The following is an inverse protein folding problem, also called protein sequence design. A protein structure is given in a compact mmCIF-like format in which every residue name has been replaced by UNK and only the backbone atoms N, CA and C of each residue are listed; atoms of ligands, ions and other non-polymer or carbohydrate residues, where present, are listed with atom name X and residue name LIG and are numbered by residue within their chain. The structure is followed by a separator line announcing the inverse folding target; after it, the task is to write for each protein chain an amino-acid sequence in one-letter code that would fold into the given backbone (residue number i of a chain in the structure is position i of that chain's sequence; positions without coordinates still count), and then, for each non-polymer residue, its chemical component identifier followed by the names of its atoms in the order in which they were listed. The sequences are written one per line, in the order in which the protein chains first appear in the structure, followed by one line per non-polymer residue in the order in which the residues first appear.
data_IF_880100397758
#
_entry.id   IF_880100397758
#
_cell.length_a   1.000
_cell.length_b   1.000
_cell.length_c   1.000
_cell.angle_alpha   90.00
_cell.angle_beta   90.00
_cell.angle_gamma   90.00
#
_symmetry.space_group_name_H-M   'P 1'
#
loop_
_entity.id
_entity.type
_entity.pdbx_description
1 polymer ?
#
# COMPACT_ATOMS: atom_id res chain seq x y z
N UNK A 1 -11.39 10.26 -22.87
CA UNK A 1 -10.97 11.37 -22.11
C UNK A 1 -10.58 10.74 -20.73
N UNK A 2 -11.13 10.35 -20.22
CA UNK A 2 -10.90 9.88 -18.47
C UNK A 2 -10.05 8.99 -17.89
N UNK A 3 -10.16 7.82 -18.91
CA UNK A 3 -9.87 6.79 -18.91
C UNK A 3 -7.73 6.79 -19.54
N UNK A 4 -7.81 7.96 -20.31
CA UNK A 4 -6.39 8.05 -20.53
C UNK A 4 -6.06 9.06 -19.59
N UNK A 5 -6.26 10.13 -18.76
CA UNK A 5 -5.63 10.60 -17.81
C UNK A 5 -5.32 9.85 -16.49
N UNK A 6 -6.68 8.24 -16.23
CA UNK A 6 -6.20 7.60 -15.13
C UNK A 6 -5.07 6.46 -15.78
N UNK A 7 -5.32 5.95 -16.72
CA UNK A 7 -3.89 5.53 -17.45
C UNK A 7 -2.40 6.80 -16.99
N UNK A 8 -2.28 7.36 -17.32
CA UNK A 8 -1.11 8.44 -17.29
C UNK A 8 -0.64 8.55 -15.54
N UNK A 9 -1.85 8.93 -15.16
CA UNK A 9 -1.65 9.30 -13.80
C UNK A 9 -1.17 8.00 -12.86
N UNK A 10 -1.53 6.40 -13.23
CA UNK A 10 -1.35 4.98 -12.83
C UNK A 10 0.33 4.70 -13.33
N UNK A 11 0.57 5.18 -14.46
CA UNK A 11 2.01 4.82 -14.94
C UNK A 11 3.10 6.38 -14.10
N UNK A 12 2.62 6.95 -14.11
CA UNK A 12 3.44 7.71 -13.37
C UNK A 12 3.68 7.39 -11.47
N UNK A 13 2.31 7.55 -11.32
CA UNK A 13 2.56 6.92 -9.79
C UNK A 13 3.50 5.70 -9.53
N UNK A 14 2.90 4.47 -10.41
CA UNK A 14 3.75 3.44 -10.49
C UNK A 14 5.24 3.38 -10.42
N UNK A 15 5.58 4.19 -11.26
CA UNK A 15 7.35 4.57 -11.13
C UNK A 15 7.99 4.84 -9.76
N UNK A 16 6.88 5.43 -8.88
CA UNK A 16 7.49 6.79 -8.08
C UNK A 16 7.30 5.55 -7.06
N UNK A 17 6.51 4.55 -6.62
CA UNK A 17 6.07 3.66 -5.76
C UNK A 17 7.17 2.50 -6.10
N UNK A 18 7.63 2.31 -6.71
CA UNK A 18 8.21 1.17 -7.01
C UNK A 18 10.35 1.67 -6.48
N UNK A 19 10.56 2.98 -6.61
CA UNK A 19 11.39 3.14 -6.27
C UNK A 19 12.41 2.54 -4.91
N UNK A 20 11.81 3.12 -3.68
CA UNK A 20 12.37 2.56 -2.96
C UNK A 20 12.23 1.22 -2.70
N UNK A 21 11.58 -0.37 -3.31
CA UNK A 21 12.06 -1.33 -3.99
C UNK A 21 12.87 -1.79 -4.32
N UNK A 22 12.90 -0.79 -5.76
CA UNK A 22 14.31 -0.54 -7.19
C UNK A 22 15.37 -0.18 -6.20
N UNK A 23 15.54 0.22 -5.32
CA UNK A 23 16.55 0.86 -4.45
C UNK A 23 17.10 -0.09 -3.49
N UNK A 24 16.53 -1.03 -2.74
CA UNK A 24 16.58 -2.39 -2.07
C UNK A 24 16.93 -3.40 -3.43
N UNK A 25 16.58 -3.68 -4.42
CA UNK A 25 17.02 -4.28 -5.45
C UNK A 25 18.47 -4.60 -5.66
N UNK A 26 18.98 -3.02 -5.88
CA UNK A 26 19.96 -2.67 -6.69
C UNK A 26 21.00 -2.41 -5.35
N UNK A 27 20.62 -2.73 -4.00
CA UNK A 27 21.87 -2.04 -2.80
C UNK A 27 22.14 -4.29 -2.25
N UNK A 28 21.06 -4.97 -2.65
CA UNK A 28 20.84 -6.00 -2.51
C UNK A 28 21.94 -6.92 -3.58
N UNK A 29 21.19 -6.64 -4.52
CA UNK A 29 22.30 -7.49 -5.82
C UNK A 29 23.07 -6.65 -6.83
N UNK A 30 22.96 -5.41 -6.92
CA UNK A 30 24.01 -4.97 -7.61
C UNK A 30 25.74 -4.97 -6.70
N UNK A 31 26.53 -4.82 -7.75
CA UNK A 31 27.99 -4.68 -7.25
C UNK A 31 28.25 -3.10 -7.66
N UNK A 32 28.85 -3.19 -5.45
CA UNK A 32 29.05 -1.56 -5.86
C UNK A 32 30.26 -0.64 -6.45
N UNK A 33 31.55 -1.79 -6.43
CA UNK A 33 32.47 -1.86 -7.00
C UNK A 33 32.70 -1.63 -8.63
N UNK A 34 31.40 -1.83 -9.22
CA UNK A 34 31.39 -1.80 -10.83
C UNK A 34 30.02 -0.22 -11.41
N UNK A 35 30.14 0.20 -12.50
CA UNK A 35 30.09 1.05 -13.17
C UNK A 35 28.35 0.98 -12.81
N UNK A 36 27.36 1.80 -12.72
CA UNK A 36 26.23 1.56 -12.77
C UNK A 36 25.13 0.90 -13.89
N UNK A 37 26.25 0.99 -14.98
CA UNK A 37 25.74 0.59 -16.45
C UNK A 37 26.42 -0.50 -16.87
N UNK A 38 27.38 -1.01 -15.92
CA UNK A 38 27.82 -2.70 -16.41
C UNK A 38 26.96 -3.54 -16.33
N UNK A 39 27.46 -4.37 -17.26
CA UNK A 39 26.66 -5.64 -17.70
C UNK A 39 26.53 -6.40 -16.22
N UNK A 40 27.15 -6.42 -15.12
CA UNK A 40 26.76 -6.94 -14.22
C UNK A 40 25.70 -6.68 -13.22
N UNK A 41 25.64 -5.21 -13.32
CA UNK A 41 24.66 -4.33 -12.55
C UNK A 41 23.32 -4.40 -13.48
N UNK A 42 23.29 -4.42 -14.72
CA UNK A 42 22.30 -3.89 -15.36
C UNK A 42 21.47 -5.30 -15.53
N UNK A 43 21.92 -6.27 -16.10
CA UNK A 43 21.12 -7.51 -15.82
C UNK A 43 20.58 -7.61 -14.78
N UNK A 44 20.59 -8.16 -13.74
CA UNK A 44 20.36 -8.37 -12.46
C UNK A 44 18.84 -6.86 -12.35
N UNK A 45 19.12 -5.98 -12.89
CA UNK A 45 18.42 -4.83 -12.55
C UNK A 45 17.24 -4.57 -13.19
N UNK A 46 17.61 -4.93 -14.44
CA UNK A 46 16.44 -4.97 -15.72
C UNK A 46 15.50 -6.53 -14.91
N UNK A 47 16.40 -7.76 -14.68
CA UNK A 47 15.66 -8.73 -14.38
C UNK A 47 14.57 -8.61 -13.12
N UNK A 48 14.90 -8.24 -11.76
CA UNK A 48 14.61 -7.93 -10.89
C UNK A 48 13.31 -6.92 -10.92
N UNK A 49 13.17 -6.03 -11.76
CA UNK A 49 12.40 -4.54 -11.66
C UNK A 49 11.23 -5.19 -12.96
N UNK A 50 11.83 -6.37 -13.93
CA UNK A 50 10.78 -6.57 -14.72
C UNK A 50 10.21 -7.94 -13.96
N UNK A 51 10.72 -9.12 -12.89
CA UNK A 51 10.11 -10.07 -12.17
C UNK A 51 8.84 -9.17 -11.49
N UNK A 52 9.31 -8.18 -10.80
CA UNK A 52 8.50 -7.52 -9.83
C UNK A 52 6.99 -6.87 -10.46
N UNK A 53 7.60 -6.54 -11.85
CA UNK A 53 6.17 -5.85 -12.09
C UNK A 53 4.89 -7.06 -12.70
N UNK A 54 5.96 -8.11 -13.10
CA UNK A 54 5.36 -9.34 -13.78
C UNK A 54 4.55 -10.08 -12.43
N UNK A 55 5.25 -10.24 -11.51
CA UNK A 55 4.39 -10.67 -10.07
C UNK A 55 3.26 -9.90 -9.93
N UNK A 56 3.69 -8.70 -9.93
CA UNK A 56 2.68 -7.73 -9.52
C UNK A 56 0.95 -8.02 -10.43
N UNK A 57 1.33 -7.78 -11.61
CA UNK A 57 0.58 -7.92 -12.50
C UNK A 57 -0.02 -9.54 -12.58
N UNK A 58 0.40 -10.64 -12.46
CA UNK A 58 0.04 -11.94 -12.45
C UNK A 58 -1.05 -12.06 -11.08
N UNK A 59 -0.77 -11.60 -10.21
CA UNK A 59 -1.69 -11.21 -8.83
C UNK A 59 -2.72 -10.60 -9.09
N UNK A 60 -2.39 -9.29 -9.52
CA UNK A 60 -3.65 -8.84 -10.08
C UNK A 60 -4.63 -9.19 -10.85
N UNK A 61 -3.66 -10.34 -12.37
CA UNK A 61 -5.02 -10.53 -13.08
C UNK A 61 -6.08 -12.02 -11.97
N UNK A 62 -4.86 -12.78 -11.45
CA UNK A 62 -5.58 -13.80 -11.03
C UNK A 62 -6.53 -13.23 -9.26
N UNK A 63 -6.78 -12.12 -8.97
CA UNK A 63 -7.44 -12.02 -7.93
C UNK A 63 -8.89 -10.89 -8.15
N UNK A 64 -9.75 -11.53 -8.47
CA UNK A 64 -10.94 -10.63 -9.08
C UNK A 64 -11.37 -9.33 -7.67
N UNK A 65 -11.04 -9.66 -6.79
CA UNK A 65 -11.39 -9.23 -5.25
C UNK A 65 -10.26 -8.17 -4.91
N UNK A 66 -9.08 -8.02 -5.48
CA UNK A 66 -8.64 -7.22 -5.09
C UNK A 66 -8.77 -5.32 -4.84
N UNK A 67 -9.71 -5.09 -4.78
CA UNK A 67 -10.43 -3.99 -4.05
C UNK A 67 -10.60 -4.24 -3.00
N UNK A 68 -10.84 -5.04 -2.20
CA UNK A 68 -11.47 -5.68 -1.06
C UNK A 68 -9.83 -6.08 -0.24
N UNK A 69 -8.93 -6.87 -0.68
CA UNK A 69 -7.80 -6.29 -0.04
C UNK A 69 -6.92 -4.96 -0.07
N UNK A 70 -7.07 -4.03 -1.04
CA UNK A 70 -6.93 -2.51 -0.94
C UNK A 70 -7.54 -2.38 0.18
N UNK A 71 -8.96 -2.03 0.12
CA UNK A 71 -9.62 -1.68 1.06
C UNK A 71 -9.65 -2.27 2.72
N UNK A 72 -8.97 -3.73 2.53
CA UNK A 72 -8.28 -4.62 4.01
C UNK A 72 -6.92 -3.74 4.46
N UNK A 73 -6.52 -3.59 3.56
CA UNK A 73 -4.52 -2.73 3.58
C UNK A 73 -5.25 -1.12 3.78
N UNK A 74 -6.15 -0.54 3.71
CA UNK A 74 -6.40 1.24 4.11
C UNK A 74 -6.61 1.27 5.25
N UNK A 75 -7.52 -0.06 5.49
CA UNK A 75 -8.21 -0.06 7.04
C UNK A 75 -7.18 -0.26 7.92
N UNK A 76 -6.31 -0.94 7.73
CA UNK A 76 -4.90 -1.44 8.97
C UNK A 76 -3.94 -0.71 9.23
N UNK A 77 -3.73 -0.48 7.48
CA UNK A 77 -2.74 0.19 7.46
C UNK A 77 -2.47 2.02 7.59
N UNK A 78 -3.62 2.49 6.63
CA UNK A 78 -3.45 3.98 6.17
C UNK A 78 -4.30 4.82 7.32
N UNK A 79 -5.38 4.04 7.62
CA UNK A 79 -6.09 4.93 8.78
C UNK A 79 -5.29 4.88 9.95
N UNK A 80 -4.47 3.82 10.75
CA UNK A 80 -4.11 3.95 11.46
C UNK A 80 -2.46 5.00 11.52
N UNK A 81 -2.26 4.39 10.62
CA UNK A 81 -0.67 5.68 10.22
C UNK A 81 -0.91 6.95 10.25
N UNK A 82 -2.40 7.58 9.28
CA UNK A 82 -2.39 8.78 9.11
C UNK A 82 -3.08 9.52 9.85
N UNK A 83 -4.20 8.60 10.63
CA UNK A 83 -4.91 9.62 11.25
C UNK A 83 -4.93 8.62 12.75
N UNK A 84 -4.62 8.27 13.44
CA UNK A 84 -4.26 7.38 15.00
C UNK A 84 -3.59 7.77 15.05
N UNK A 85 -2.15 7.53 14.63
CA UNK A 85 -0.48 7.66 15.58
C UNK A 85 -0.18 8.94 15.44
N UNK A 86 -0.50 9.78 14.25
CA UNK A 86 -0.12 11.56 14.47
C UNK A 86 -0.85 12.70 15.86
N UNK A 87 -2.37 11.71 15.78
CA UNK A 87 -3.05 12.40 17.35
C UNK A 87 -2.49 11.97 18.32
N UNK A 88 -1.90 10.64 18.51
CA UNK A 88 -1.23 9.71 19.25
C UNK A 88 -0.28 10.06 20.16
N UNK A 89 0.64 10.76 18.61
CA UNK A 89 2.10 11.07 19.04
C UNK A 89 2.35 12.39 19.61
N UNK A 90 1.30 13.58 18.67
CA UNK A 90 1.36 14.51 19.60
C UNK A 90 0.74 14.90 21.06
N UNK A 91 -0.50 14.04 21.26
CA UNK A 91 -0.88 13.96 22.62
C UNK A 91 0.31 13.48 23.93
N UNK A 92 1.39 12.32 23.27
CA UNK A 92 2.22 12.28 23.38
C UNK A 92 3.56 12.84 24.18
N UNK A 93 3.81 13.80 23.14
CA UNK A 93 4.65 14.45 23.12
C UNK A 93 4.45 15.92 23.78
N UNK A 94 4.11 16.79 23.36
CA UNK A 94 3.29 17.86 24.06
C UNK A 94 2.73 18.11 24.90
N UNK A 95 1.92 16.88 25.62
CA UNK A 95 0.94 16.72 26.11
C UNK A 95 0.24 17.92 27.20
N UNK A 96 -0.65 18.09 25.98
CA UNK A 96 -1.32 19.56 26.27
C UNK A 96 -2.67 19.10 26.93
N UNK A 97 -2.54 20.43 27.64
CA UNK A 97 -4.04 20.20 29.28
C UNK A 97 -5.56 19.65 28.32
N UNK A 98 -5.66 18.90 29.52
CA UNK A 98 -7.17 18.20 28.91
C UNK A 98 -8.12 18.96 29.01
N UNK A 99 -8.08 20.24 29.47
CA UNK A 99 -8.72 21.14 29.06
C UNK A 99 -9.25 22.32 27.79
N UNK A 100 -7.64 21.51 27.17
CA UNK A 100 -7.49 22.18 26.03
C UNK A 100 -8.17 21.49 24.74
N UNK A 101 -9.23 22.25 23.66
CA UNK A 101 -9.24 21.87 22.67
C UNK A 101 -8.91 20.89 21.86
N UNK A 102 -7.98 21.12 21.75
CA UNK A 102 -6.88 20.45 21.10
C UNK A 102 -6.44 18.86 21.39
N UNK A 103 -7.08 18.75 22.85
CA UNK A 103 -6.73 17.49 23.52
C UNK A 103 -7.82 16.52 22.96
N UNK A 104 -8.84 17.36 23.11
CA UNK A 104 -10.47 16.68 22.69
C UNK A 104 -10.24 16.59 21.35
N UNK A 105 -9.72 16.99 20.45
CA UNK A 105 -9.83 17.06 19.04
C UNK A 105 -9.23 15.74 18.40
N UNK A 106 -7.97 15.18 19.19
CA UNK A 106 -7.23 14.19 18.90
C UNK A 106 -7.60 13.19 19.42
N UNK A 107 -8.34 13.23 20.49
CA UNK A 107 -8.44 11.90 20.76
C UNK A 107 -9.33 11.35 20.49
N UNK A 108 -10.99 12.45 19.82
CA UNK A 108 -11.98 12.20 18.64
C UNK A 108 -11.56 11.49 17.69
N UNK A 109 -10.57 12.08 17.08
CA UNK A 109 -10.32 11.25 15.74
C UNK A 109 -9.58 10.15 15.88
N UNK A 110 -8.66 10.32 16.98
CA UNK A 110 -7.92 8.77 17.34
C UNK A 110 -8.69 7.70 17.27
N UNK A 111 -9.95 8.03 18.20
CA UNK A 111 -11.01 7.12 18.21
C UNK A 111 -11.98 6.60 17.46
N UNK A 112 -12.63 7.86 16.91
CA UNK A 112 -13.74 7.92 15.51
C UNK A 112 -12.94 6.64 14.04
N UNK A 113 -11.66 6.94 14.33
CA UNK A 113 -10.66 6.21 13.16
C UNK A 113 -10.30 5.11 13.70
N UNK A 114 -10.28 4.68 14.96
CA UNK A 114 -9.91 3.17 15.29
C UNK A 114 -11.55 2.69 15.27
N UNK A 115 -12.72 3.13 15.38
CA UNK A 115 -14.21 2.41 15.14
C UNK A 115 -14.14 1.82 13.94
N UNK A 116 -13.30 3.07 12.25
CA UNK A 116 -13.30 2.92 11.21
C UNK A 116 -12.72 2.00 10.95
N UNK A 117 -11.12 1.69 11.46
CA UNK A 117 -10.57 0.39 11.35
C UNK A 117 -11.26 -1.12 11.30
N UNK A 118 -11.90 -0.84 12.98
CA UNK A 118 -13.01 -2.13 12.88
C UNK A 118 -14.12 -2.63 11.88
N UNK A 119 -14.86 -1.04 11.66
CA UNK A 119 -15.66 -1.83 10.36
C UNK A 119 -15.16 -2.10 9.46
N UNK A 120 -14.31 -1.39 8.86
CA UNK A 120 -13.40 -1.36 7.63
C UNK A 120 -12.80 -2.88 7.02
N UNK A 121 -11.63 -3.12 8.65
CA UNK A 121 -11.43 -4.57 8.62
C UNK A 121 -12.93 -5.68 8.21
N UNK A 122 -13.39 -5.78 9.32
CA UNK A 122 -15.10 -6.67 9.02
C UNK A 122 -15.50 -6.61 7.62
N UNK A 123 -15.11 -5.54 7.20
CA UNK A 123 -16.06 -5.25 5.61
C UNK A 123 -15.47 -5.95 5.08
N UNK A 124 -14.11 -5.45 4.88
CA UNK A 124 -13.12 -6.09 3.74
C UNK A 124 -13.27 -7.91 3.76
N UNK A 125 -12.80 -8.11 5.58
CA UNK A 125 -12.74 -9.70 5.57
C UNK A 125 -13.84 -10.25 5.09
N UNK A 126 -14.73 -9.63 5.27
CA UNK A 126 -16.32 -10.53 4.74
C UNK A 126 -16.59 -10.13 3.22
N UNK A 127 -15.97 -9.19 2.65
CA UNK A 127 -16.16 -9.21 1.43
C UNK A 127 -15.54 -10.10 0.66
N UNK A 128 -13.99 -10.13 0.94
CA UNK A 128 -13.09 -11.35 0.44
C UNK A 128 -13.32 -12.61 0.81
N UNK A 129 -14.34 -12.87 2.42
CA UNK A 129 -14.73 -14.53 2.07
C UNK A 129 -16.13 -14.68 0.98
N UNK A 130 -16.30 -13.87 0.62
CA UNK A 130 -17.95 -14.13 -0.13
C UNK A 130 -17.60 -13.87 -1.58
N UNK A 131 -16.72 -13.32 -2.06
CA UNK A 131 -16.09 -13.43 -3.28
C UNK A 131 -14.91 -14.29 -3.31
N UNK A 132 -14.15 -15.26 -2.86
CA UNK A 132 -13.22 -16.22 -2.79
C UNK A 132 -14.55 -17.48 -2.80
N UNK A 133 -15.57 -17.50 -2.23
CA UNK A 133 -16.00 -18.99 -2.29
C UNK A 133 -16.83 -18.52 -3.53
N UNK A 134 -17.40 -17.54 -4.25
CA UNK A 134 -17.79 -18.16 -5.71
C UNK A 134 -16.89 -17.79 -6.97
N UNK A 135 -15.34 -17.91 -6.31
CA UNK A 135 -14.21 -17.55 -7.24
C UNK A 135 -13.63 -18.97 -7.83
N UNK A 136 -13.31 -19.05 -8.43
CA UNK A 136 -12.69 -20.56 -9.20
C UNK A 136 -11.69 -19.81 -10.08
N UNK A 137 -10.10 -20.18 -9.94
CA UNK A 137 -9.31 -19.82 -10.80
C UNK A 137 -9.65 -20.36 -12.03
N UNK A 138 -9.33 -19.51 -13.46
CA UNK A 138 -9.96 -19.42 -14.45
C UNK A 138 -10.89 -20.00 -15.24
N UNK A 139 -12.09 -20.37 -14.19
CA UNK A 139 -13.37 -20.77 -14.69
C UNK A 139 -13.85 -20.68 -16.03
N UNK A 140 -13.31 -19.52 -16.75
CA UNK A 140 -13.48 -19.10 -18.35
C UNK A 140 -12.48 -19.48 -19.12
N UNK A 141 -11.37 -20.56 -18.68
CA UNK A 141 -10.44 -20.69 -19.83
C UNK A 141 -10.84 -22.21 -20.39
#
# INVERSE_FOLDING_TARGET
MTNIFILLQVMALTAVYLQPTNEMFETTFGDPKMGQFSMRNVVPRVVLRSLSVAAATVLAAMLPFFPDIMALFGAFGCIPLDFILPMVFYNMTFKPSKNTIMFWVNNVIAAASSILVVIGGIASIRQIVIDAKTYNLFADM
#
